data_IF_072740599613
#
_entry.id   IF_072740599613
#
_cell.length_a   1.000
_cell.length_b   1.000
_cell.length_c   1.000
_cell.angle_alpha   90.00
_cell.angle_beta   90.00
_cell.angle_gamma   90.00
#
_symmetry.space_group_name_H-M   'P 1'
#
loop_
_entity.id
_entity.type
_entity.pdbx_description
1 polymer ?
#
# COMPACT_ATOMS: atom_id res chain seq x y z
N UNK A 1 7.13 16.48 -3.65
CA UNK A 1 6.91 16.43 -2.07
C UNK A 1 6.57 14.52 -1.51
N UNK A 2 7.68 14.03 -2.37
CA UNK A 2 6.99 12.48 -1.80
C UNK A 2 7.98 11.28 -1.32
N UNK A 3 8.98 12.17 -0.53
CA UNK A 3 10.00 11.42 0.57
C UNK A 3 9.81 11.53 2.02
N UNK A 4 8.78 12.13 2.15
CA UNK A 4 8.65 12.59 4.05
C UNK A 4 7.17 11.82 4.45
N UNK A 5 7.28 10.86 4.12
CA UNK A 5 6.01 9.84 4.12
C UNK A 5 6.59 9.12 5.60
N UNK A 6 7.90 8.21 4.57
CA UNK A 6 8.49 7.40 5.05
C UNK A 6 9.17 7.43 6.73
N UNK A 7 9.73 8.70 6.42
CA UNK A 7 10.73 9.11 7.52
C UNK A 7 9.96 9.01 8.84
N UNK A 8 9.12 10.15 9.18
CA UNK A 8 7.96 9.73 10.17
C UNK A 8 7.91 8.83 10.66
N UNK A 9 7.62 7.93 10.56
CA UNK A 9 7.37 6.59 11.21
C UNK A 9 8.14 5.83 11.77
N UNK A 10 10.16 5.77 11.81
CA UNK A 10 10.73 5.29 11.90
C UNK A 10 11.20 5.49 13.63
N UNK A 11 10.84 6.60 14.27
CA UNK A 11 10.82 6.92 15.74
C UNK A 11 9.86 7.07 16.82
N UNK A 12 9.07 6.12 16.77
CA UNK A 12 8.10 5.56 17.65
C UNK A 12 7.00 5.08 17.03
N UNK A 13 7.79 4.00 17.52
CA UNK A 13 7.01 2.11 17.45
C UNK A 13 5.63 2.19 16.42
N UNK A 14 5.39 3.07 15.59
CA UNK A 14 4.17 3.29 15.07
C UNK A 14 4.20 2.44 14.03
N UNK A 15 3.45 1.40 13.57
CA UNK A 15 3.10 0.87 12.51
C UNK A 15 2.73 2.16 11.28
N UNK A 16 3.21 1.44 10.21
CA UNK A 16 3.20 2.77 8.82
C UNK A 16 1.70 2.14 8.23
N UNK A 17 0.94 3.14 8.22
CA UNK A 17 -0.32 2.97 7.84
C UNK A 17 -0.90 2.49 6.45
N UNK A 18 -1.85 2.19 6.14
CA UNK A 18 -2.19 0.73 5.08
C UNK A 18 -2.04 1.45 3.85
N UNK A 19 -2.82 3.21 4.25
CA UNK A 19 -2.94 3.93 2.71
C UNK A 19 -1.24 4.08 2.02
N UNK A 20 0.02 4.29 2.81
CA UNK A 20 1.32 4.38 2.62
C UNK A 20 1.60 3.23 1.68
N UNK A 21 1.60 2.05 2.17
CA UNK A 21 1.41 0.91 1.19
C UNK A 21 1.01 0.85 0.15
N UNK A 22 -0.65 1.23 0.33
CA UNK A 22 -1.69 1.28 -0.91
C UNK A 22 -0.66 2.66 -1.92
N UNK A 23 -0.69 3.61 -1.47
CA UNK A 23 -0.03 4.92 -2.64
C UNK A 23 1.35 4.52 -3.28
N UNK A 24 2.28 3.71 -2.41
CA UNK A 24 3.75 3.30 -2.81
C UNK A 24 3.18 1.66 -4.17
N UNK A 25 2.02 0.87 -3.98
CA UNK A 25 1.72 0.40 -5.12
C UNK A 25 1.34 0.68 -6.00
N UNK A 26 0.65 1.76 -6.36
CA UNK A 26 0.40 2.55 -7.42
C UNK A 26 1.80 3.50 -8.16
N UNK A 27 2.30 4.12 -6.79
CA UNK A 27 3.73 4.27 -7.54
C UNK A 27 4.48 3.29 -8.17
N UNK A 28 4.30 2.43 -7.87
CA UNK A 28 5.29 1.21 -8.31
C UNK A 28 4.77 0.45 -9.83
N UNK A 29 3.45 0.30 -9.54
CA UNK A 29 2.35 0.07 -10.65
C UNK A 29 2.73 1.36 -11.81
N UNK A 30 2.77 2.65 -11.56
CA UNK A 30 2.93 3.34 -12.36
C UNK A 30 4.20 3.49 -13.36
N UNK A 31 5.19 3.26 -12.36
CA UNK A 31 6.85 2.47 -13.02
C UNK A 31 6.85 0.76 -13.13
N UNK A 32 5.52 -0.03 -13.85
CA UNK A 32 5.65 -0.71 -14.40
C UNK A 32 6.53 -1.75 -13.45
N UNK A 33 6.55 -1.75 -12.12
CA UNK A 33 7.06 -2.54 -11.46
C UNK A 33 5.93 -3.34 -10.51
N UNK A 34 5.51 -4.37 -11.66
CA UNK A 34 4.40 -5.42 -11.21
C UNK A 34 4.50 -6.03 -9.68
N UNK A 35 5.94 -6.53 -9.78
CA UNK A 35 5.97 -7.15 -8.41
C UNK A 35 5.98 -7.40 -7.40
N UNK A 36 6.83 -5.66 -7.25
CA UNK A 36 6.70 -4.66 -5.83
C UNK A 36 5.53 -3.91 -5.80
N UNK A 37 4.35 -3.50 -6.82
CA UNK A 37 3.11 -3.31 -6.79
C UNK A 37 2.31 -4.09 -5.50
N UNK A 38 2.41 -5.40 -6.32
CA UNK A 38 1.87 -6.33 -6.01
C UNK A 38 1.61 -6.60 -4.15
N UNK A 39 3.56 -6.30 -3.95
CA UNK A 39 3.81 -6.79 -2.87
C UNK A 39 3.45 -5.41 -1.84
N UNK A 40 3.61 -4.25 -2.59
CA UNK A 40 3.17 -2.77 -1.75
C UNK A 40 1.27 -3.29 -1.39
N UNK A 41 0.84 -3.76 -2.09
CA UNK A 41 -0.56 -3.47 -1.92
C UNK A 41 -1.68 -4.84 -1.03
N UNK A 42 -0.58 -5.74 -0.88
CA UNK A 42 -0.38 -6.87 0.01
C UNK A 42 -0.02 -6.40 1.35
N UNK A 43 0.65 -5.77 1.72
CA UNK A 43 1.31 -5.14 2.99
C UNK A 43 -0.02 -3.93 3.09
N UNK A 44 -0.51 -3.26 2.33
CA UNK A 44 -1.85 -2.47 2.59
C UNK A 44 -2.51 -3.27 3.30
N UNK A 45 -3.22 -4.21 2.74
CA UNK A 45 -4.24 -5.61 3.74
C UNK A 45 -3.69 -5.65 4.76
N UNK A 46 -2.09 -6.39 5.24
CA UNK A 46 -1.93 -6.47 6.24
C UNK A 46 -1.82 -5.99 7.53
N UNK A 47 -1.51 -4.37 7.15
CA UNK A 47 -1.06 -3.27 8.13
C UNK A 47 -2.54 -2.53 7.93
N UNK A 48 -3.10 -2.43 7.19
CA UNK A 48 -4.90 -2.10 7.44
C UNK A 48 -6.01 -3.03 8.45
N UNK A 49 -5.89 -4.01 8.36
CA UNK A 49 -7.10 -4.96 8.96
C UNK A 49 -8.07 -4.47 8.82
N UNK A 50 -8.85 -4.27 9.98
CA UNK A 50 -9.96 -4.27 10.23
C UNK A 50 -10.63 -2.30 9.86
N UNK A 51 -9.24 -1.56 9.66
CA UNK A 51 -9.68 -0.21 9.79
C UNK A 51 -9.26 -0.03 8.45
N UNK A 52 -9.49 -0.50 7.20
CA UNK A 52 -8.97 -0.54 5.93
C UNK A 52 -10.70 -0.04 5.94
N UNK A 53 -11.06 1.29 5.40
CA UNK A 53 -12.91 1.64 4.66
C UNK A 53 -13.11 0.32 4.01
N UNK A 54 -14.46 -0.42 3.57
CA UNK A 54 -14.53 -1.40 3.03
C UNK A 54 -14.57 -0.41 1.21
N UNK A 55 -14.37 0.31 1.01
CA UNK A 55 -14.64 1.01 -0.65
C UNK A 55 -12.75 0.72 -0.79
N UNK A 56 -12.04 1.14 0.08
CA UNK A 56 -10.68 1.14 -0.02
C UNK A 56 -10.13 -0.45 0.02
N UNK A 57 -10.74 -1.45 0.85
CA UNK A 57 -10.18 -2.74 0.90
C UNK A 57 -10.78 -3.33 -0.61
N UNK A 58 -11.79 -2.81 -1.29
CA UNK A 58 -12.17 -3.49 -2.62
C UNK A 58 -11.20 -2.76 -3.44
N UNK A 59 -10.94 -1.74 -3.52
CA UNK A 59 -9.86 -0.75 -4.08
C UNK A 59 -8.57 -1.42 -4.55
N UNK A 60 -8.22 -2.18 -3.46
CA UNK A 60 -6.62 -2.45 -2.85
C UNK A 60 -6.86 -4.22 -3.71
N UNK A 61 -7.96 -4.87 -2.95
CA UNK A 61 -8.46 -6.39 -3.71
C UNK A 61 -8.30 -5.84 -4.96
N UNK A 62 -8.88 -5.45 -6.30
CA UNK A 62 -9.41 -5.14 -7.34
C UNK A 62 -7.29 -4.84 -7.61
N UNK A 63 -6.49 -4.39 -7.34
CA UNK A 63 -5.18 -4.32 -7.61
C UNK A 63 -4.24 -5.10 -7.98
N UNK A 64 -4.44 -5.65 -6.35
CA UNK A 64 -4.07 -7.02 -6.24
C UNK A 64 -4.76 -8.86 -7.22
N UNK A 65 -5.61 -8.81 -7.75
CA UNK A 65 -6.37 -9.33 -8.83
C UNK A 65 -5.40 -8.75 -10.15
N UNK A 66 -5.43 -7.54 -10.35
CA UNK A 66 -5.09 -6.98 -11.86
C UNK A 66 -3.38 -7.65 -12.19
N UNK A 67 -3.06 -7.26 -11.04
CA UNK A 67 -1.47 -7.32 -10.64
C UNK A 67 -0.80 -9.10 -10.85
N UNK A 68 -2.09 -9.63 -10.38
CA UNK A 68 -1.65 -11.49 -10.14
C UNK A 68 -2.05 -11.79 -11.49
N UNK A 69 -1.85 -10.70 -12.35
CA UNK A 69 -2.65 -11.40 -13.65
C UNK A 69 -1.25 -11.57 -14.70
#
# INVERSE_FOLDING_TARGET
>A
MARMSIQYHELAGNSVPWDSYYHLGMALEGLQKKAEALASYQKALEAGGDTVPASDKEQIDAAVKRMSL
#
